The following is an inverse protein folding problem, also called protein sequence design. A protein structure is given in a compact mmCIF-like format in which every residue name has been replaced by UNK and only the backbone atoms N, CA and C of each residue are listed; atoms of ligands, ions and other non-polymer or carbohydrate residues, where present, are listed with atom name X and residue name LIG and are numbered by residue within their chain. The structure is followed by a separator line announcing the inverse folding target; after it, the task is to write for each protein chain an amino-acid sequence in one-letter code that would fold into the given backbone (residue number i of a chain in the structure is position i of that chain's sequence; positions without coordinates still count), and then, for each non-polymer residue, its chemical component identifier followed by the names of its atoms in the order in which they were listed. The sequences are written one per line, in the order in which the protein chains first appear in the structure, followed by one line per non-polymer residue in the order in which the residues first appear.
data_IF_211312751325
#
_entry.id   IF_211312751325
#
_cell.length_a   1.000
_cell.length_b   1.000
_cell.length_c   1.000
_cell.angle_alpha   90.00
_cell.angle_beta   90.00
_cell.angle_gamma   90.00
#
_symmetry.space_group_name_H-M   'P 1'
#
loop_
_entity.id
_entity.type
_entity.pdbx_description
1 polymer ?
#
# COMPACT_ATOMS: atom_id res chain seq x y z
N UNK A 1 20.00 -40.79 -27.01
CA UNK A 1 18.19 -40.60 -26.77
C UNK A 1 17.97 -41.26 -25.45
N UNK A 2 18.19 -40.59 -24.33
CA UNK A 2 17.24 -41.60 -22.74
C UNK A 2 16.11 -39.55 -22.58
N UNK A 3 15.14 -40.20 -22.30
CA UNK A 3 13.78 -39.08 -22.30
C UNK A 3 13.75 -39.25 -20.06
N UNK A 4 14.35 -38.10 -19.86
CA UNK A 4 14.18 -37.98 -18.73
C UNK A 4 12.44 -37.35 -18.36
N UNK A 5 11.70 -37.84 -18.16
CA UNK A 5 9.98 -37.20 -17.36
C UNK A 5 10.90 -37.22 -15.43
N UNK A 6 10.81 -35.16 -15.99
CA UNK A 6 10.61 -35.07 -14.44
C UNK A 6 9.29 -35.23 -13.70
N UNK A 7 9.17 -35.77 -13.01
CA UNK A 7 8.18 -35.85 -11.60
C UNK A 7 8.05 -34.93 -11.12
N UNK A 8 7.01 -33.95 -11.06
CA UNK A 8 6.83 -32.58 -10.64
C UNK A 8 6.03 -33.54 -9.21
N UNK A 9 5.95 -33.48 -8.35
CA UNK A 9 5.02 -34.37 -6.67
C UNK A 9 3.91 -33.43 -6.53
N UNK A 10 2.62 -33.93 -6.94
CA UNK A 10 1.69 -33.47 -6.52
C UNK A 10 1.45 -32.97 -5.18
N UNK A 11 1.52 -31.60 -4.95
CA UNK A 11 1.39 -30.46 -3.66
C UNK A 11 -0.31 -30.74 -3.61
N UNK A 12 -0.74 -31.32 -2.33
CA UNK A 12 -1.83 -31.44 -1.39
C UNK A 12 -1.91 -29.89 -1.37
N UNK A 13 -3.67 -29.80 -1.71
CA UNK A 13 -4.11 -28.49 -1.87
C UNK A 13 -4.73 -28.09 -0.10
N UNK A 14 -3.66 -27.42 0.22
CA UNK A 14 -4.32 -27.39 1.94
C UNK A 14 -5.23 -25.99 1.69
N UNK A 15 -6.43 -26.38 2.20
CA UNK A 15 -7.36 -25.38 1.78
C UNK A 15 -7.20 -24.38 2.58
N UNK A 16 -6.49 -22.69 1.95
CA UNK A 16 -6.48 -21.82 3.15
C UNK A 16 -7.85 -21.68 3.66
N UNK A 17 -7.94 -21.91 4.80
CA UNK A 17 -9.01 -21.56 5.64
C UNK A 17 -8.62 -19.84 5.58
N UNK A 18 -9.68 -18.81 5.08
CA UNK A 18 -9.88 -17.32 5.31
C UNK A 18 -10.47 -17.54 6.62
N UNK A 19 -9.83 -17.04 7.59
CA UNK A 19 -10.02 -16.51 8.95
C UNK A 19 -11.21 -15.50 8.79
N UNK A 20 -12.18 -15.81 8.99
CA UNK A 20 -13.73 -14.73 8.59
C UNK A 20 -14.31 -14.34 9.84
N UNK A 21 -13.38 -13.94 11.04
CA UNK A 21 -13.94 -14.11 12.41
C UNK A 21 -13.19 -12.69 12.46
N UNK A 22 -13.64 -11.43 12.27
CA UNK A 22 -12.85 -10.05 13.18
C UNK A 22 -13.64 -8.94 12.58
N UNK A 23 -14.22 -8.88 12.07
CA UNK A 23 -15.34 -7.60 11.70
C UNK A 23 -16.65 -7.49 12.50
N UNK A 24 -17.25 -8.55 13.19
CA UNK A 24 -18.55 -8.02 13.70
C UNK A 24 -17.93 -8.25 15.15
N UNK A 25 -16.71 -8.75 15.79
CA UNK A 25 -16.00 -8.72 17.37
C UNK A 25 -16.13 -6.63 17.53
N UNK A 26 -15.11 -6.31 16.73
CA UNK A 26 -15.00 -5.12 16.73
C UNK A 26 -16.18 -4.37 17.04
N UNK A 27 -17.39 -4.31 16.03
CA UNK A 27 -18.51 -3.33 15.74
C UNK A 27 -19.59 -3.53 17.58
N UNK A 28 -19.26 -4.75 17.85
CA UNK A 28 -19.59 -5.34 18.99
C UNK A 28 -18.98 -4.78 20.29
N UNK A 29 -17.63 -4.71 20.50
CA UNK A 29 -16.94 -4.32 21.38
C UNK A 29 -16.89 -2.94 21.57
N UNK A 30 -17.12 -2.04 19.92
CA UNK A 30 -17.39 -0.37 20.18
C UNK A 30 -18.82 -0.02 20.56
N UNK A 31 -19.74 -1.22 20.13
CA UNK A 31 -21.13 -0.77 21.16
C UNK A 31 -21.06 -1.01 22.24
N UNK A 32 -20.24 -1.95 22.78
CA UNK A 32 -20.35 -2.51 24.58
C UNK A 32 -19.46 -1.45 25.06
N UNK A 33 -18.31 -0.75 24.56
CA UNK A 33 -17.83 0.13 25.31
C UNK A 33 -18.37 1.76 24.86
N UNK A 34 -19.08 2.14 23.78
CA UNK A 34 -20.51 3.30 23.81
C UNK A 34 -21.30 2.86 24.88
N UNK A 35 -21.44 1.67 25.18
CA UNK A 35 -22.53 1.68 26.17
C UNK A 35 -22.12 1.91 27.75
N UNK A 36 -20.87 1.44 28.23
CA UNK A 36 -20.40 1.66 28.99
C UNK A 36 -19.93 2.70 29.55
N UNK A 37 -19.46 3.50 28.71
CA UNK A 37 -18.95 5.26 28.36
C UNK A 37 -20.37 6.05 28.69
N UNK A 38 -21.71 5.59 28.30
CA UNK A 38 -22.56 6.57 28.55
C UNK A 38 -23.11 6.05 30.24
N UNK A 39 -22.89 4.72 30.44
CA UNK A 39 -23.51 4.28 31.64
C UNK A 39 -22.30 5.28 32.59
N UNK A 40 -20.97 5.12 33.05
CA UNK A 40 -20.41 6.21 33.38
C UNK A 40 -20.96 7.36 33.53
N UNK A 41 -20.91 8.07 32.25
CA UNK A 41 -21.38 9.09 32.50
C UNK A 41 -22.41 8.92 33.31
N UNK A 42 -23.64 8.56 33.00
CA UNK A 42 -24.51 8.65 33.84
C UNK A 42 -24.60 8.28 35.02
N UNK A 43 -23.63 7.29 36.15
CA UNK A 43 -23.42 7.12 37.39
C UNK A 43 -22.43 8.74 37.69
N UNK A 44 -21.70 8.99 36.74
CA UNK A 44 -20.71 10.54 37.45
C UNK A 44 -21.89 11.36 37.51
N UNK A 45 -22.35 11.68 36.48
CA UNK A 45 -23.80 12.27 36.91
C UNK A 45 -24.61 12.56 38.08
N UNK A 46 -24.77 11.32 38.12
CA UNK A 46 -25.91 10.85 39.61
C UNK A 46 -25.51 10.87 40.72
N UNK A 47 -24.21 10.90 41.12
CA UNK A 47 -23.37 11.00 42.41
C UNK A 47 -22.44 12.57 42.70
N UNK A 48 -23.41 13.47 41.69
CA UNK A 48 -23.18 14.87 42.47
C UNK A 48 -24.44 15.37 42.97
N UNK A 49 -24.12 14.85 43.64
CA UNK A 49 -26.05 15.58 44.68
C UNK A 49 -25.49 17.15 45.18
N UNK A 50 -25.39 18.03 44.54
CA UNK A 50 -25.59 19.21 44.96
C UNK A 50 -26.47 20.08 43.53
N UNK A 51 -27.79 20.28 43.56
CA UNK A 51 -28.72 20.92 41.93
C UNK A 51 -28.22 22.36 42.81
N UNK A 52 -27.07 23.03 42.06
CA UNK A 52 -27.28 24.35 41.81
C UNK A 52 -27.88 24.47 40.24
N UNK A 53 -29.28 24.72 40.45
CA UNK A 53 -30.02 25.25 39.63
C UNK A 53 -29.10 26.13 38.62
N UNK A 54 -28.70 24.92 37.16
CA UNK A 54 -28.04 25.58 36.01
C UNK A 54 -29.44 26.16 35.93
N UNK A 55 -29.39 27.33 34.89
CA UNK A 55 -30.48 28.03 34.02
C UNK A 55 -30.07 27.67 33.03
N UNK A 56 -30.87 26.25 31.91
CA UNK A 56 -30.62 25.68 31.05
C UNK A 56 -31.25 26.33 29.99
N UNK A 57 -30.50 27.49 29.71
CA UNK A 57 -31.38 28.32 28.65
C UNK A 57 -31.82 27.96 27.24
N UNK A 58 -32.71 28.33 26.57
CA UNK A 58 -33.46 27.56 25.23
C UNK A 58 -32.57 27.41 24.33
N UNK A 59 -31.39 27.72 24.17
CA UNK A 59 -30.35 26.85 23.51
C UNK A 59 -29.71 25.85 23.17
N UNK A 60 -29.65 25.04 25.20
CA UNK A 60 -29.05 24.19 25.22
C UNK A 60 -29.95 22.86 25.00
N UNK A 61 -31.32 22.81 25.46
CA UNK A 61 -32.20 22.23 24.95
C UNK A 61 -31.75 21.87 23.66
N UNK A 62 -32.00 22.77 22.48
CA UNK A 62 -31.69 22.52 21.03
C UNK A 62 -30.31 21.54 20.62
N UNK A 63 -29.40 22.01 21.31
CA UNK A 63 -28.30 21.92 21.14
C UNK A 63 -27.95 20.28 21.26
N UNK A 64 -28.75 19.99 22.62
CA UNK A 64 -28.98 18.42 23.26
C UNK A 64 -30.20 17.56 22.60
N UNK A 65 -31.19 17.98 22.22
CA UNK A 65 -32.09 17.64 20.99
C UNK A 65 -31.21 16.99 19.79
N UNK A 66 -30.57 18.29 19.21
CA UNK A 66 -29.76 18.35 18.10
C UNK A 66 -28.40 17.06 18.06
N UNK A 67 -27.50 16.79 19.23
CA UNK A 67 -26.92 15.93 19.18
C UNK A 67 -27.91 14.44 19.70
N UNK A 68 -29.04 14.43 20.11
CA UNK A 68 -29.52 13.06 20.28
C UNK A 68 -30.32 12.55 18.96
N UNK A 69 -30.84 13.74 18.10
CA UNK A 69 -30.93 13.48 17.02
C UNK A 69 -30.04 12.63 16.15
N UNK A 70 -28.64 13.35 16.08
CA UNK A 70 -27.45 13.09 15.06
C UNK A 70 -26.90 11.20 15.49
N UNK A 71 -27.03 10.66 17.10
CA UNK A 71 -26.74 9.65 17.65
C UNK A 71 -27.87 8.80 17.01
N UNK A 72 -29.18 9.03 17.40
CA UNK A 72 -30.10 8.14 16.78
C UNK A 72 -30.24 7.89 15.09
N UNK A 73 -29.84 8.83 14.33
CA UNK A 73 -29.86 8.87 13.34
C UNK A 73 -28.84 8.11 12.65
N UNK A 74 -27.59 8.20 13.56
CA UNK A 74 -26.34 7.24 13.07
C UNK A 74 -26.61 5.93 13.38
N UNK A 75 -27.56 5.58 14.45
CA UNK A 75 -27.54 4.31 15.05
C UNK A 75 -28.94 3.65 14.21
N UNK A 76 -29.44 4.33 13.70
CA UNK A 76 -31.14 3.65 12.62
C UNK A 76 -30.09 3.71 10.84
N UNK A 77 -28.70 4.34 11.31
CA UNK A 77 -28.46 4.34 9.40
C UNK A 77 -27.19 3.02 9.42
N UNK A 78 -27.05 2.48 10.93
CA UNK A 78 -25.71 1.34 10.76
C UNK A 78 -26.86 0.62 10.92
N UNK A 79 -27.85 0.29 11.91
CA UNK A 79 -29.19 -0.89 11.62
C UNK A 79 -29.43 -1.23 10.07
N UNK A 80 -30.26 0.26 9.55
CA UNK A 80 -30.51 -0.39 7.98
C UNK A 80 -29.21 -0.79 6.63
N UNK A 81 -28.06 -0.14 7.20
CA UNK A 81 -26.53 -0.84 6.59
C UNK A 81 -26.45 -2.20 7.19
N UNK A 82 -27.00 -2.80 8.23
CA UNK A 82 -26.52 -3.73 8.59
C UNK A 82 -27.59 -5.11 8.15
N UNK A 83 -28.68 -4.34 8.07
CA UNK A 83 -29.73 -5.33 7.65
C UNK A 83 -30.20 -5.56 5.64
N UNK A 84 -29.61 -4.15 5.43
CA UNK A 84 -29.51 -4.09 3.44
C UNK A 84 -27.82 -5.40 3.28
N UNK A 85 -27.23 -5.40 3.90
CA UNK A 85 -26.13 -5.89 3.91
C UNK A 85 -26.20 -7.26 3.05
N UNK A 86 -26.69 -7.85 3.70
CA UNK A 86 -27.23 -9.66 3.03
C UNK A 86 -27.85 -9.72 1.88
N UNK A 87 -28.78 -8.58 1.43
CA UNK A 87 -29.62 -8.22 0.99
C UNK A 87 -28.64 -8.20 -0.67
N UNK A 88 -27.83 -7.01 -0.51
CA UNK A 88 -26.88 -5.93 -1.72
C UNK A 88 -25.89 -7.49 -1.46
N UNK A 89 -25.43 -8.35 -0.97
CA UNK A 89 -24.23 -9.61 -1.15
C UNK A 89 -24.80 -10.38 -1.84
N UNK A 90 -26.12 -10.70 -1.62
CA UNK A 90 -27.19 -11.64 -1.94
C UNK A 90 -27.18 -11.44 -3.86
N UNK A 91 -27.96 -10.32 -3.90
CA UNK A 91 -27.92 -9.62 -5.37
C UNK A 91 -26.73 -9.18 -6.30
N UNK A 92 -25.67 -8.78 -5.44
CA UNK A 92 -24.47 -9.02 -6.10
C UNK A 92 -23.62 -10.41 -6.82
N UNK A 93 -24.41 -11.27 -5.79
CA UNK A 93 -23.58 -12.40 -6.27
C UNK A 93 -24.68 -13.02 -7.76
N UNK A 94 -26.01 -12.85 -7.83
CA UNK A 94 -27.19 -12.91 -8.64
C UNK A 94 -26.48 -12.38 -9.88
N UNK A 95 -26.06 -11.24 -9.78
CA UNK A 95 -25.92 -10.28 -10.89
C UNK A 95 -24.42 -10.66 -11.87
N UNK A 96 -23.55 -10.94 -10.67
CA UNK A 96 -22.62 -11.67 -11.27
C UNK A 96 -22.39 -13.15 -11.98
N UNK A 97 -23.41 -14.17 -11.33
CA UNK A 97 -23.65 -14.85 -12.02
C UNK A 97 -24.05 -14.79 -13.18
N UNK A 98 -25.49 -13.72 -13.68
CA UNK A 98 -25.77 -13.55 -14.87
C UNK A 98 -24.87 -13.01 -16.04
N UNK A 99 -23.92 -12.36 -15.29
CA UNK A 99 -22.90 -11.74 -16.13
C UNK A 99 -22.07 -12.86 -16.42
N UNK A 100 -21.49 -13.84 -15.26
CA UNK A 100 -20.84 -14.78 -16.13
C UNK A 100 -21.42 -15.93 -16.99
N UNK A 101 -22.92 -16.21 -16.94
CA UNK A 101 -23.56 -17.15 -17.53
C UNK A 101 -23.74 -16.68 -19.09
N UNK A 102 -23.37 -15.48 -19.72
CA UNK A 102 -23.62 -14.73 -20.42
C UNK A 102 -21.98 -14.39 -21.18
N UNK A 103 -21.06 -14.45 -20.67
CA UNK A 103 -19.55 -14.54 -20.74
C UNK A 103 -18.98 -15.33 -21.98
N UNK A 104 -18.60 -15.22 -23.57
CA UNK A 104 -18.43 -15.92 -24.37
C UNK A 104 -16.96 -16.44 -23.72
N UNK A 105 -16.21 -15.52 -23.25
CA UNK A 105 -14.89 -15.66 -22.52
C UNK A 105 -14.70 -16.58 -20.59
N UNK A 106 -14.31 -17.59 -20.19
CA UNK A 106 -14.63 -17.70 -18.89
C UNK A 106 -13.43 -16.85 -17.98
N UNK A 107 -12.12 -16.76 -18.71
CA UNK A 107 -10.78 -16.02 -17.92
C UNK A 107 -10.37 -15.51 -19.09
N UNK A 108 -10.03 -14.20 -18.75
CA UNK A 108 -8.74 -13.37 -19.34
C UNK A 108 -7.62 -13.43 -18.41
N UNK A 109 -6.47 -13.48 -18.97
CA UNK A 109 -5.32 -12.84 -18.04
C UNK A 109 -4.64 -12.24 -19.22
N UNK A 110 -4.52 -10.81 -18.17
CA UNK A 110 -3.29 -9.75 -19.33
C UNK A 110 -2.15 -9.93 -18.44
N UNK A 111 -0.96 -9.71 -19.50
CA UNK A 111 0.62 -10.15 -18.95
C UNK A 111 0.75 -8.73 -19.91
N UNK A 112 0.85 -7.44 -18.72
CA UNK A 112 1.98 -6.11 -19.16
C UNK A 112 3.30 -6.53 -18.80
N UNK A 113 4.03 -6.26 -19.94
CA UNK A 113 5.37 -6.18 -19.92
C UNK A 113 5.47 -4.87 -20.25
N UNK A 114 6.61 -4.10 -19.22
CA UNK A 114 6.85 -2.77 -19.37
C UNK A 114 7.76 -2.59 -19.94
N UNK A 115 7.88 -1.55 -21.42
CA UNK A 115 9.11 -1.27 -22.54
C UNK A 115 9.15 -2.84 -23.29
N UNK A 116 8.08 -3.21 -23.55
CA UNK A 116 7.94 -4.80 -24.53
C UNK A 116 8.13 -3.43 -26.04
N UNK A 117 9.04 -3.67 -26.30
CA UNK A 117 9.57 -3.26 -28.06
C UNK A 117 9.50 -4.34 -29.30
N UNK A 118 8.01 -3.80 -30.37
CA UNK A 118 8.00 -4.91 -30.87
C UNK A 118 8.75 -5.44 -31.97
N UNK A 119 9.59 -4.36 -32.50
CA UNK A 119 11.40 -4.53 -33.39
C UNK A 119 12.04 -5.79 -32.77
N UNK A 120 12.29 -4.98 -31.22
CA UNK A 120 13.49 -6.27 -31.13
C UNK A 120 12.55 -7.97 -30.50
N UNK A 121 11.29 -7.81 -30.05
CA UNK A 121 10.79 -8.90 -30.09
C UNK A 121 10.45 -10.18 -31.17
N UNK A 122 10.50 -8.68 -32.42
CA UNK A 122 10.58 -9.68 -34.11
C UNK A 122 11.60 -10.40 -34.36
N UNK A 123 12.98 -9.46 -33.96
CA UNK A 123 14.40 -10.02 -33.88
C UNK A 123 14.37 -11.16 -32.98
N UNK A 124 14.44 -10.69 -32.07
CA UNK A 124 14.45 -11.99 -31.18
C UNK A 124 14.16 -13.21 -31.25
N UNK A 125 12.83 -13.22 -31.76
CA UNK A 125 12.11 -14.93 -32.40
C UNK A 125 12.64 -15.30 -33.57
N UNK A 126 12.85 -14.33 -34.93
CA UNK A 126 13.66 -14.80 -35.66
C UNK A 126 15.49 -15.36 -35.21
N UNK A 127 15.60 -15.17 -34.67
CA UNK A 127 16.97 -15.72 -33.64
C UNK A 127 17.09 -16.84 -33.12
N UNK A 128 15.60 -16.99 -32.57
CA UNK A 128 15.09 -18.34 -31.74
C UNK A 128 15.32 -18.07 -30.66
N UNK A 129 15.58 -16.61 -29.79
CA UNK A 129 15.65 -16.89 -28.10
C UNK A 129 14.87 -16.10 -27.56
N UNK A 130 13.36 -16.35 -28.38
CA UNK A 130 12.04 -16.33 -27.69
C UNK A 130 11.16 -17.18 -27.82
N UNK A 131 11.55 -18.58 -28.00
CA UNK A 131 10.64 -19.74 -28.71
C UNK A 131 9.42 -19.86 -27.88
N UNK A 132 8.80 -19.03 -26.49
CA UNK A 132 7.58 -19.02 -26.05
C UNK A 132 6.60 -17.55 -26.69
N UNK A 133 7.20 -16.93 -26.90
CA UNK A 133 6.87 -15.85 -27.77
C UNK A 133 6.24 -16.24 -29.02
N UNK A 134 7.58 -16.16 -29.60
CA UNK A 134 6.66 -17.57 -31.14
C UNK A 134 5.79 -18.06 -30.98
N UNK A 135 5.41 -19.13 -30.41
CA UNK A 135 4.35 -20.03 -30.00
C UNK A 135 2.94 -19.39 -30.09
N UNK A 136 2.99 -18.43 -29.08
CA UNK A 136 1.84 -17.76 -28.69
C UNK A 136 1.40 -16.73 -29.92
N UNK A 137 2.48 -16.18 -30.54
CA UNK A 137 2.12 -15.73 -31.94
C UNK A 137 1.73 -16.31 -32.79
N UNK A 138 2.09 -17.57 -33.24
CA UNK A 138 1.77 -18.90 -34.16
C UNK A 138 0.39 -19.32 -33.66
N UNK A 139 0.30 -19.19 -32.43
CA UNK A 139 -1.23 -20.05 -32.22
C UNK A 139 -2.31 -18.90 -31.80
N UNK A 140 -2.11 -17.82 -32.12
CA UNK A 140 -2.98 -16.50 -31.90
C UNK A 140 -3.03 -15.02 -32.61
N UNK A 141 -3.57 -14.48 -32.48
CA UNK A 141 -2.99 -12.95 -33.09
C UNK A 141 -1.58 -12.12 -32.71
N UNK A 142 -0.95 -11.72 -33.36
CA UNK A 142 0.08 -10.63 -33.04
C UNK A 142 -0.39 -9.23 -33.78
N UNK A 143 -0.42 -8.19 -32.60
CA UNK A 143 -0.21 -7.29 -33.53
C UNK A 143 0.49 -5.97 -32.91
N UNK A 144 0.81 -5.26 -33.27
CA UNK A 144 1.92 -3.71 -32.61
C UNK A 144 0.63 -3.00 -32.13
N UNK A 145 1.34 -2.35 -30.94
CA UNK A 145 0.39 -1.99 -29.89
C UNK A 145 1.22 -0.44 -30.27
N UNK A 146 0.46 0.51 -30.79
CA UNK A 146 0.51 2.36 -30.97
C UNK A 146 0.22 3.09 -29.43
N UNK A 147 1.96 3.09 -28.95
CA UNK A 147 1.73 4.10 -27.36
C UNK A 147 1.47 5.58 -27.42
N UNK A 148 1.20 6.06 -26.34
CA UNK A 148 0.64 6.91 -26.05
C UNK A 148 2.10 8.44 -26.31
N UNK A 149 1.17 9.65 -26.60
CA UNK A 149 1.67 11.06 -26.59
C UNK A 149 2.10 11.79 -25.45
N UNK A 150 3.08 11.99 -23.97
CA UNK A 150 4.51 11.35 -24.40
C UNK A 150 4.51 9.83 -23.87
N UNK A 151 5.24 8.61 -24.84
CA UNK A 151 5.58 7.30 -24.72
C UNK A 151 5.93 7.02 -23.07
N UNK A 152 5.42 7.48 -22.28
CA UNK A 152 6.38 7.52 -20.82
C UNK A 152 5.45 6.36 -20.17
N UNK A 153 6.13 5.20 -19.53
CA UNK A 153 5.14 4.14 -18.39
C UNK A 153 3.86 4.78 -17.71
N UNK A 154 3.79 5.80 -17.38
CA UNK A 154 2.64 6.17 -16.25
C UNK A 154 1.99 7.01 -16.91
N UNK A 155 1.80 7.17 -18.65
CA UNK A 155 0.86 7.50 -19.46
C UNK A 155 0.62 6.65 -20.14
N UNK A 156 1.08 5.58 -20.78
CA UNK A 156 0.67 4.63 -21.05
C UNK A 156 -0.08 3.69 -20.68
N UNK A 157 0.38 3.43 -18.97
CA UNK A 157 -0.33 2.09 -17.97
C UNK A 157 -1.79 2.93 -18.09
N UNK A 158 -1.59 4.46 -17.58
CA UNK A 158 -2.73 5.32 -17.41
C UNK A 158 -3.96 4.86 -18.25
N UNK A 159 -3.47 5.24 -19.65
CA UNK A 159 -4.37 5.21 -21.09
C UNK A 159 -4.90 3.82 -20.86
N UNK A 160 -4.02 2.82 -20.74
CA UNK A 160 -4.19 1.17 -20.60
C UNK A 160 -5.73 1.11 -19.61
N UNK A 161 -5.12 1.61 -18.65
CA UNK A 161 -6.02 1.07 -17.76
C UNK A 161 -7.19 1.71 -17.53
N UNK A 162 -7.49 3.12 -17.96
CA UNK A 162 -8.58 3.65 -18.48
C UNK A 162 -9.49 3.48 -20.04
N UNK A 163 -8.60 3.35 -20.36
CA UNK A 163 -9.25 3.50 -21.83
C UNK A 163 -9.43 5.03 -22.85
N UNK A 164 -8.78 5.73 -21.57
CA UNK A 164 -8.81 7.03 -22.40
C UNK A 164 -7.27 7.97 -22.36
N UNK A 165 -7.25 8.82 -23.03
CA UNK A 165 -5.98 9.80 -23.43
C UNK A 165 -5.51 10.52 -21.97
N UNK A 166 -4.06 10.88 -21.82
CA UNK A 166 -3.97 11.78 -21.11
C UNK A 166 -4.61 13.04 -20.82
N UNK A 167 -5.42 13.48 -21.59
CA UNK A 167 -6.19 14.72 -21.25
C UNK A 167 -7.67 14.34 -20.43
N UNK A 168 -8.01 12.98 -20.55
CA UNK A 168 -8.82 12.61 -19.84
C UNK A 168 -8.44 12.19 -18.42
N UNK A 169 -7.61 11.34 -18.67
CA UNK A 169 -6.82 10.40 -17.26
C UNK A 169 -5.89 11.73 -16.40
N UNK A 170 -5.64 12.59 -17.11
CA UNK A 170 -4.63 13.44 -16.10
C UNK A 170 -3.41 13.03 -15.51
N UNK A 171 -2.55 12.28 -16.50
CA UNK A 171 -1.27 11.55 -16.26
C UNK A 171 -0.67 11.97 -17.35
N UNK A 172 0.42 12.85 -17.70
CA UNK A 172 1.43 13.21 -18.36
C UNK A 172 2.56 13.10 -18.22
N UNK A 173 3.43 12.85 -17.39
CA UNK A 173 4.33 11.98 -16.77
C UNK A 173 4.53 11.68 -15.42
N UNK A 174 5.70 11.06 -14.95
CA UNK A 174 5.91 10.60 -13.15
C UNK A 174 5.47 12.36 -11.63
N UNK A 175 6.21 13.35 -13.07
CA UNK A 175 5.98 14.15 -12.13
C UNK A 175 5.35 15.39 -12.52
N UNK A 176 4.76 16.07 -12.20
CA UNK A 176 3.65 17.46 -12.68
C UNK A 176 3.76 18.45 -11.72
N UNK A 177 4.06 19.89 -12.44
CA UNK A 177 4.11 21.11 -11.92
C UNK A 177 2.85 21.75 -11.11
N UNK A 178 2.69 21.55 -9.90
CA UNK A 178 1.70 22.37 -9.16
C UNK A 178 0.83 23.94 -9.64
N UNK A 179 0.37 24.40 -10.30
CA UNK A 179 -0.37 25.22 -10.70
C UNK A 179 -0.66 26.63 -9.69
N UNK A 180 -0.54 26.40 -8.32
CA UNK A 180 -0.36 27.32 -7.33
C UNK A 180 1.22 27.60 -6.66
N UNK A 181 1.51 26.88 -6.48
CA UNK A 181 3.38 26.86 -6.03
C UNK A 181 4.75 26.68 -6.94
N UNK A 182 4.21 26.21 -8.15
CA UNK A 182 4.95 25.62 -9.28
C UNK A 182 5.97 25.11 -8.96
N UNK A 183 5.99 24.18 -8.03
CA UNK A 183 6.98 23.44 -7.32
C UNK A 183 6.38 22.13 -8.25
N UNK A 184 7.58 20.96 -8.32
CA UNK A 184 7.09 19.91 -8.85
C UNK A 184 6.71 18.69 -7.51
N UNK A 185 5.72 18.20 -8.40
CA UNK A 185 5.12 17.16 -7.50
C UNK A 185 4.63 15.75 -8.21
N UNK A 186 4.46 14.58 -7.40
CA UNK A 186 3.94 13.24 -8.30
C UNK A 186 3.17 13.27 -9.02
N UNK A 187 2.97 13.02 -10.17
CA UNK A 187 1.85 12.92 -10.57
C UNK A 187 0.94 12.08 -10.64
N UNK A 188 0.93 10.94 -9.78
CA UNK A 188 -0.11 9.55 -9.33
C UNK A 188 -0.60 10.04 -8.54
N UNK A 189 -0.18 10.79 -7.13
CA UNK A 189 -0.71 10.63 -5.61
C UNK A 189 -0.56 11.90 -5.67
N UNK A 190 -1.72 11.89 -4.54
CA UNK A 190 -1.18 13.23 -3.71
C UNK A 190 -1.54 12.85 -2.22
N UNK A 191 -0.72 13.41 -1.23
CA UNK A 191 -0.64 12.76 0.45
C UNK A 191 -0.85 14.18 0.94
N UNK A 192 -2.02 14.08 1.97
CA UNK A 192 -2.09 15.71 2.71
C UNK A 192 -2.25 14.66 4.31
N UNK A 193 -1.65 15.39 4.83
CA UNK A 193 -0.80 15.61 6.56
C UNK A 193 -2.59 15.75 6.98
N UNK A 194 -3.10 15.28 8.28
CA UNK A 194 -3.89 15.19 8.84
C UNK A 194 -4.43 16.80 9.60
N UNK A 195 -5.35 17.14 9.19
CA UNK A 195 -5.54 19.19 9.13
C UNK A 195 -5.88 18.78 10.81
N UNK A 196 -6.11 17.98 11.94
CA UNK A 196 -6.23 18.48 12.85
C UNK A 196 -4.94 17.95 14.13
N UNK A 197 -4.49 18.20 14.84
CA UNK A 197 -3.37 17.48 15.71
C UNK A 197 -3.25 18.65 17.05
N UNK A 198 -3.31 17.59 18.24
CA UNK A 198 -3.44 17.92 19.35
C UNK A 198 -2.28 17.85 19.86
N UNK A 199 -1.58 19.26 20.12
CA UNK A 199 -0.02 19.06 20.80
C UNK A 199 0.10 19.05 22.20
N UNK A 200 0.68 17.74 22.58
CA UNK A 200 1.00 17.31 23.79
C UNK A 200 2.35 17.27 24.41
N UNK A 201 3.37 18.53 24.73
CA UNK A 201 4.50 18.65 25.28
C UNK A 201 5.14 18.45 23.56
N UNK A 202 6.18 17.34 23.20
CA UNK A 202 6.89 17.49 21.57
C UNK A 202 6.19 16.28 21.23
N UNK A 203 5.18 16.23 21.32
CA UNK A 203 4.09 14.81 20.90
C UNK A 203 2.62 16.06 20.24
N UNK A 204 2.77 15.37 18.51
CA UNK A 204 1.78 16.26 17.83
C UNK A 204 0.72 14.53 17.60
N UNK A 205 -0.60 14.34 18.37
CA UNK A 205 -1.42 13.79 17.90
C UNK A 205 -2.50 13.85 16.64
N UNK A 206 -2.35 13.35 15.42
CA UNK A 206 -3.70 13.55 14.70
C UNK A 206 -4.84 12.69 15.31
N UNK A 207 -5.50 13.46 15.27
CA UNK A 207 -7.18 13.44 15.43
C UNK A 207 -7.72 13.48 14.56
N UNK A 208 -6.85 13.46 12.86
CA UNK A 208 -7.93 12.95 11.75
C UNK A 208 -6.96 12.43 10.80
N UNK A 209 -7.71 11.45 9.92
CA UNK A 209 -6.83 10.71 8.99
C UNK A 209 -6.14 11.34 8.04
N UNK A 210 -4.77 10.69 7.83
CA UNK A 210 -4.06 11.45 6.78
C UNK A 210 -4.90 11.05 5.00
N UNK A 211 -5.33 11.72 4.22
CA UNK A 211 -5.90 12.07 3.10
C UNK A 211 -4.47 10.88 2.14
N UNK A 212 -4.97 10.22 1.68
CA UNK A 212 -4.37 9.74 0.04
C UNK A 212 -4.88 9.46 -1.05
N UNK A 213 -4.95 10.56 -1.87
CA UNK A 213 -5.96 10.54 -3.66
C UNK A 213 -4.95 10.24 -4.53
N UNK A 214 -5.30 9.37 -5.06
CA UNK A 214 -5.09 9.22 -6.64
C UNK A 214 -5.45 10.22 -7.63
N UNK A 215 -4.52 10.73 -8.62
CA UNK A 215 -4.69 12.13 -9.34
C UNK A 215 -5.03 11.33 -10.23
N UNK A 216 -4.90 10.23 -10.71
CA UNK A 216 -5.38 9.77 -12.03
C UNK A 216 -7.09 9.57 -12.18
N UNK A 217 -7.31 10.71 -13.20
CA UNK A 217 -8.67 10.99 -13.28
C UNK A 217 -9.21 9.60 -14.09
N UNK A 218 -10.64 9.41 -14.39
CA UNK A 218 -10.83 8.29 -14.74
C UNK A 218 -11.07 6.81 -14.34
N UNK A 219 -12.16 6.05 -14.98
CA UNK A 219 -12.48 4.65 -14.01
C UNK A 219 -11.59 3.68 -14.58
N UNK A 220 -10.59 2.92 -14.18
CA UNK A 220 -10.57 1.54 -14.78
C UNK A 220 -11.35 0.71 -14.75
N UNK A 221 -10.65 -0.14 -16.01
CA UNK A 221 -11.48 -1.30 -17.17
C UNK A 221 -12.16 -2.14 -15.80
N UNK A 222 -11.16 -2.54 -14.31
CA UNK A 222 -11.66 -3.41 -13.06
C UNK A 222 -12.31 -3.08 -12.74
N UNK A 223 -12.39 -1.72 -12.56
CA UNK A 223 -13.86 -1.09 -11.86
C UNK A 223 -15.17 -1.54 -12.58
N UNK A 224 -15.24 -0.96 -13.79
CA UNK A 224 -16.21 -1.50 -14.48
C UNK A 224 -16.37 -2.98 -14.97
N UNK A 225 -15.68 -3.55 -14.64
CA UNK A 225 -16.22 -5.23 -14.69
C UNK A 225 -16.26 -5.36 -13.40
N UNK A 226 -15.78 -4.94 -11.70
CA UNK A 226 -16.45 -5.25 -10.90
C UNK A 226 -17.92 -4.39 -10.79
N UNK A 227 -18.32 -3.54 -10.87
CA UNK A 227 -19.90 -3.06 -11.46
C UNK A 227 -20.63 -4.05 -11.88
N UNK A 228 -20.18 -4.95 -12.79
CA UNK A 228 -20.80 -6.13 -13.62
C UNK A 228 -20.53 -7.48 -12.48
N UNK A 229 -20.37 -7.51 -11.60
CA UNK A 229 -19.67 -8.07 -10.55
C UNK A 229 -18.72 -9.59 -11.38
N UNK A 230 -17.97 -8.54 -12.04
CA UNK A 230 -16.87 -9.64 -12.45
C UNK A 230 -15.25 -9.19 -11.37
N UNK A 231 -14.78 -10.69 -10.81
CA UNK A 231 -13.97 -10.62 -10.40
C UNK A 231 -12.75 -10.54 -10.74
N UNK A 232 -11.99 -9.16 -10.30
CA UNK A 232 -10.48 -8.84 -11.19
C UNK A 232 -8.98 -8.97 -9.87
N UNK A 233 -8.13 -9.46 -10.64
CA UNK A 233 -7.05 -9.62 -9.85
C UNK A 233 -5.80 -8.86 -10.70
N UNK A 234 -5.53 -7.65 -9.65
CA UNK A 234 -4.77 -6.49 -10.66
C UNK A 234 -3.41 -6.37 -9.39
N UNK A 235 -1.93 -7.18 -10.19
CA UNK A 235 -1.25 -7.43 -9.31
C UNK A 235 0.14 -6.71 -10.68
N UNK A 236 0.80 -5.64 -9.57
CA UNK A 236 2.09 -4.76 -9.99
C UNK A 236 1.32 -3.99 -11.45
N UNK A 237 0.18 -3.32 -11.24
CA UNK A 237 -0.21 -2.77 -12.19
C UNK A 237 0.70 -0.86 -12.17
N UNK A 238 0.99 -0.26 -12.84
CA UNK A 238 2.11 1.06 -12.79
C UNK A 238 0.77 2.03 -12.45
N UNK A 239 0.99 2.82 -11.51
CA UNK A 239 -0.09 4.09 -11.07
C UNK A 239 -1.47 3.45 -10.54
N UNK A 240 -1.22 2.49 -9.91
CA UNK A 240 -2.28 2.10 -9.61
C UNK A 240 -2.42 2.25 -7.64
N UNK A 241 -1.54 2.86 -7.00
CA UNK A 241 -1.71 3.80 -5.95
C UNK A 241 -2.04 5.06 -5.46
N UNK A 242 -3.44 5.10 -4.75
CA UNK A 242 -3.79 4.00 -3.32
C UNK A 242 -4.82 3.20 -4.88
N UNK A 243 -4.79 1.37 -3.89
CA UNK A 243 -5.33 0.98 -4.21
C UNK A 243 -6.95 0.67 -4.08
N UNK A 244 -7.07 0.96 -5.85
CA UNK A 244 -9.01 1.12 -5.65
C UNK A 244 -9.84 0.23 -5.23
N UNK A 245 -11.04 0.86 -4.95
CA UNK A 245 -12.40 0.25 -4.31
C UNK A 245 -13.26 -0.79 -5.82
N UNK A 246 -12.87 -2.34 -5.45
CA UNK A 246 -13.67 -2.92 -7.06
C UNK A 246 -13.69 -4.13 -6.42
N UNK A 247 -14.66 -5.15 -7.18
CA UNK A 247 -15.24 -6.32 -6.30
C UNK A 247 -13.47 -7.26 -7.38
N UNK A 248 -12.82 -7.32 -6.69
CA UNK A 248 -11.30 -7.81 -6.99
C UNK A 248 -10.53 -7.51 -5.95
N UNK A 249 -8.80 -7.92 -5.69
CA UNK A 249 -7.89 -7.70 -5.50
C UNK A 249 -6.72 -6.44 -5.81
N UNK A 250 -6.54 -6.22 -5.51
CA UNK A 250 -5.06 -5.26 -6.16
C UNK A 250 -3.72 -5.14 -5.20
N UNK A 251 -2.83 -5.40 -5.75
CA UNK A 251 -1.44 -5.14 -5.54
C UNK A 251 -0.84 -4.11 -6.07
N UNK A 252 -0.70 -2.76 -5.80
CA UNK A 252 -0.26 -1.86 -6.53
C UNK A 252 1.52 -1.61 -6.85
N UNK A 253 1.97 -1.63 -7.82
CA UNK A 253 3.24 -1.25 -8.10
C UNK A 253 3.81 -0.13 -8.60
N UNK A 254 4.74 -0.06 -8.84
CA UNK A 254 5.91 1.56 -9.46
C UNK A 254 5.10 2.58 -9.04
N UNK A 255 5.52 3.58 -8.43
CA UNK A 255 5.42 4.87 -8.16
C UNK A 255 4.17 4.44 -6.76
N UNK A 256 4.65 3.65 -5.84
CA UNK A 256 4.08 3.22 -5.08
C UNK A 256 5.32 3.90 -3.53
N UNK A 257 4.62 4.50 -2.79
CA UNK A 257 5.79 5.35 -1.92
C UNK A 257 6.02 4.22 -0.71
N UNK A 258 7.52 4.19 -0.92
CA UNK A 258 8.45 3.36 0.58
C UNK A 258 7.96 3.79 1.42
N UNK A 259 8.55 3.04 2.64
CA UNK A 259 8.11 3.93 4.26
C UNK A 259 9.12 5.17 4.45
N UNK A 260 9.93 5.70 3.26
CA UNK A 260 10.65 6.32 3.73
C UNK A 260 9.97 7.99 3.08
N UNK A 261 9.16 7.19 1.78
CA UNK A 261 8.40 8.21 1.14
C UNK A 261 8.89 8.41 -0.51
N UNK A 262 9.91 7.36 -0.65
CA UNK A 262 10.71 7.69 -1.53
C UNK A 262 10.15 6.35 -2.62
N UNK A 263 10.63 6.14 -3.50
CA UNK A 263 9.89 5.28 -4.59
C UNK A 263 10.83 3.63 -4.80
N UNK A 264 11.36 3.61 -3.68
CA UNK A 264 12.66 2.16 -3.49
C UNK A 264 13.62 2.56 -3.40
N UNK A 265 14.19 4.32 -2.80
CA UNK A 265 15.71 4.01 -2.45
C UNK A 265 16.44 2.84 -1.48
N UNK A 266 17.35 2.50 -1.84
CA UNK A 266 18.29 1.88 -1.23
C UNK A 266 19.61 2.29 -0.37
N UNK A 267 20.19 1.74 0.80
CA UNK A 267 20.89 2.29 1.51
C UNK A 267 22.14 1.56 1.37
N UNK A 268 23.36 2.02 1.24
CA UNK A 268 24.61 1.28 0.85
C UNK A 268 25.39 1.93 1.81
N UNK A 269 26.09 0.52 2.75
CA UNK A 269 26.56 1.13 4.23
C UNK A 269 28.07 0.41 3.53
N UNK A 270 28.92 1.12 3.44
CA UNK A 270 30.37 1.14 3.21
C UNK A 270 31.40 1.72 4.27
N UNK A 271 32.62 1.18 4.61
CA UNK A 271 33.70 1.81 5.47
C UNK A 271 34.67 2.69 4.98
N UNK A 272 34.47 2.76 3.24
CA UNK A 272 35.22 3.06 2.35
C UNK A 272 34.66 4.45 1.80
N UNK A 273 35.23 5.62 1.23
CA UNK A 273 34.60 7.21 1.22
C UNK A 273 34.38 7.83 2.33
N UNK A 274 33.86 9.39 1.48
CA UNK A 274 33.08 10.16 2.79
C UNK A 274 31.26 10.29 2.56
N UNK A 275 31.46 10.45 3.99
CA UNK A 275 30.14 10.83 4.39
C UNK A 275 29.22 11.50 3.47
N UNK A 276 27.98 10.58 3.09
CA UNK A 276 26.80 11.75 2.59
C UNK A 276 27.64 11.96 1.33
N UNK A 277 28.40 11.29 0.69
CA UNK A 277 28.54 11.11 -0.96
C UNK A 277 27.82 10.46 -1.36
N UNK A 278 26.73 11.38 -2.45
CA UNK A 278 25.80 10.55 -3.41
C UNK A 278 26.91 9.65 -4.27
N UNK A 279 26.38 8.57 -4.56
CA UNK A 279 26.71 7.54 -5.04
C UNK A 279 26.79 8.20 -6.69
N UNK A 280 27.83 8.34 -7.10
CA UNK A 280 28.54 8.61 -8.20
C UNK A 280 27.57 8.27 -9.42
N UNK A 281 26.66 8.64 -10.35
CA UNK A 281 25.73 8.12 -11.31
C UNK A 281 24.26 8.00 -11.17
N UNK A 282 23.04 8.05 -11.76
CA UNK A 282 21.88 7.78 -11.77
C UNK A 282 21.12 7.00 -10.51
N UNK A 283 22.37 5.96 -9.42
CA UNK A 283 21.60 5.01 -9.58
C UNK A 283 20.85 4.79 -7.87
N UNK A 284 20.82 6.40 -7.55
CA UNK A 284 19.44 6.79 -7.06
C UNK A 284 19.24 5.80 -5.25
N UNK A 285 20.37 5.48 -4.51
CA UNK A 285 21.26 5.39 -3.13
C UNK A 285 21.14 6.19 -1.93
N UNK A 286 21.76 5.80 -0.98
CA UNK A 286 21.97 6.79 -0.27
C UNK A 286 22.89 6.06 0.91
N UNK A 287 24.22 6.68 0.22
CA UNK A 287 25.65 6.18 0.89
C UNK A 287 25.74 6.19 2.41
N UNK A 288 25.77 5.41 3.43
CA UNK A 288 25.89 5.53 4.80
C UNK A 288 27.46 5.11 5.16
N UNK A 289 28.72 5.89 5.86
CA UNK A 289 29.76 5.29 6.15
C UNK A 289 29.51 4.96 7.63
N UNK A 290 30.18 3.50 6.97
CA UNK A 290 30.32 2.49 9.09
C UNK A 290 31.50 2.73 9.08
N UNK A 291 31.97 2.51 10.82
CA UNK A 291 33.13 2.21 11.19
C UNK A 291 32.83 0.63 11.40
N UNK A 292 34.37 -0.04 10.91
CA UNK A 292 34.34 -1.45 11.35
C UNK A 292 35.04 -1.67 12.49
N UNK A 293 35.45 -2.57 13.61
CA UNK A 293 35.65 -2.32 14.88
C UNK A 293 35.86 -4.18 15.05
N UNK A 294 37.10 -4.50 14.00
CA UNK A 294 37.56 -5.70 14.64
C UNK A 294 36.33 -6.56 13.27
N UNK A 295 35.87 -7.38 13.53
CA UNK A 295 34.90 -8.25 12.69
C UNK A 295 33.48 -7.65 13.16
N UNK A 296 33.26 -6.77 14.27
CA UNK A 296 31.56 -6.01 14.25
C UNK A 296 31.64 -4.55 13.64
N UNK A 297 30.61 -4.27 13.27
CA UNK A 297 29.89 -3.14 12.23
C UNK A 297 29.16 -3.24 13.28
N UNK A 298 28.46 -1.86 13.64
CA UNK A 298 27.19 -0.78 14.48
C UNK A 298 26.87 -0.17 13.51
N UNK A 299 25.77 -0.21 13.01
CA UNK A 299 24.98 1.26 12.40
C UNK A 299 23.49 1.11 12.31
N UNK A 300 22.80 2.07 12.15
CA UNK A 300 21.37 2.00 12.26
C UNK A 300 20.75 2.37 10.22
N UNK A 301 19.65 1.63 10.61
CA UNK A 301 19.04 1.46 9.02
C UNK A 301 17.81 2.58 9.18
N UNK A 302 18.28 3.55 8.50
CA UNK A 302 17.16 4.94 8.39
C UNK A 302 15.87 4.55 8.05
N UNK A 303 15.19 5.55 8.60
CA UNK A 303 13.71 5.39 8.89
C UNK A 303 12.78 6.37 8.35
N UNK A 304 11.14 6.50 8.46
CA UNK A 304 10.73 7.26 7.82
C UNK A 304 10.85 8.40 9.42
N UNK A 305 10.29 9.33 8.99
CA UNK A 305 10.36 10.78 9.37
C UNK A 305 9.29 10.52 10.89
N UNK A 306 9.22 10.83 12.04
CA UNK A 306 8.57 11.23 12.85
C UNK A 306 7.77 12.19 12.87
N UNK A 307 6.59 12.01 12.31
CA UNK A 307 5.39 12.77 11.99
C UNK A 307 4.45 13.26 13.11
N UNK A 308 4.83 12.26 14.50
CA UNK A 308 4.24 12.39 15.49
C UNK A 308 4.79 13.55 16.34
N UNK A 309 5.91 13.90 16.37
CA UNK A 309 7.06 15.00 16.99
C UNK A 309 6.92 16.43 16.30
N UNK A 310 7.15 17.34 16.74
CA UNK A 310 7.06 18.54 16.47
C UNK A 310 8.33 18.74 15.97
N UNK A 311 9.58 18.37 16.47
CA UNK A 311 10.81 18.24 15.27
C UNK A 311 11.21 17.59 14.59
N UNK A 312 10.40 16.47 14.22
CA UNK A 312 10.00 15.77 13.15
C UNK A 312 11.37 15.14 12.57
N UNK A 313 12.13 14.11 13.73
CA UNK A 313 13.22 13.90 13.76
C UNK A 313 13.00 12.29 13.08
N UNK A 314 14.21 11.59 11.64
CA UNK A 314 14.34 10.81 11.45
C UNK A 314 14.32 9.45 12.28
N UNK A 315 13.31 8.44 12.21
CA UNK A 315 13.65 7.26 13.00
C UNK A 315 14.31 6.13 12.47
N UNK A 316 15.15 5.26 13.44
CA UNK A 316 15.88 4.71 13.07
C UNK A 316 16.61 2.90 13.58
N UNK A 317 16.52 2.40 12.97
CA UNK A 317 16.30 0.55 13.98
C UNK A 317 18.18 0.81 14.05
N UNK A 318 18.49 0.45 15.01
CA UNK A 318 20.04 -0.04 14.95
C UNK A 318 20.03 -1.65 14.67
N UNK A 319 21.51 -1.99 14.21
CA UNK A 319 21.74 -3.33 13.74
C UNK A 319 23.16 -3.15 14.41
N UNK A 320 23.49 -4.49 14.34
CA UNK A 320 24.74 -4.96 14.32
C UNK A 320 25.01 -6.18 12.99
N UNK A 321 26.37 -6.20 13.21
CA UNK A 321 26.64 -6.90 12.05
C UNK A 321 27.86 -7.69 12.67
N UNK A 322 28.25 -8.78 12.36
CA UNK A 322 29.92 -10.03 13.41
C UNK A 322 29.78 -10.83 12.17
N UNK A 323 30.74 -10.54 11.74
CA UNK A 323 31.81 -11.29 10.81
C UNK A 323 32.72 -12.43 11.17
N UNK A 324 32.83 -13.75 10.66
CA UNK A 324 33.71 -14.38 11.14
C UNK A 324 34.92 -14.56 10.13
N UNK A 325 35.90 -15.49 10.58
CA UNK A 325 37.14 -15.21 9.58
C UNK A 325 37.07 -16.40 8.68
N UNK A 326 35.44 -16.65 8.53
CA UNK A 326 34.93 -17.56 7.18
C UNK A 326 34.98 -17.10 6.11
N UNK A 327 33.93 -15.56 6.27
CA UNK A 327 33.60 -14.80 5.66
C UNK A 327 31.99 -14.79 5.83
N UNK A 328 31.71 -15.88 6.73
CA UNK A 328 29.79 -15.78 7.47
C UNK A 328 29.54 -14.80 8.04
N UNK A 329 28.61 -13.83 7.95
CA UNK A 329 28.30 -13.10 8.40
C UNK A 329 26.73 -12.80 9.06
N UNK A 330 26.56 -12.62 10.25
CA UNK A 330 25.45 -12.37 11.22
C UNK A 330 24.89 -10.69 11.28
N UNK A 331 23.85 -10.31 11.28
CA UNK A 331 23.34 -9.34 11.26
C UNK A 331 22.32 -9.57 12.56
N UNK A 332 22.54 -8.89 13.35
CA UNK A 332 21.08 -8.84 14.49
C UNK A 332 20.35 -7.44 14.16
N UNK A 333 19.56 -7.36 14.06
CA UNK A 333 18.25 -6.03 14.00
C UNK A 333 17.01 -6.56 14.50
N UNK A 334 16.16 -5.28 15.44
CA UNK A 334 14.77 -6.22 15.68
C UNK A 334 15.00 -6.75 16.85
N UNK A 335 15.79 -7.22 17.59
CA UNK A 335 15.56 -8.60 18.13
C UNK A 335 16.21 -9.97 17.36
N UNK A 336 16.29 -9.54 15.90
CA UNK A 336 16.01 -11.05 14.61
C UNK A 336 18.25 -11.72 14.50
N UNK A 337 18.38 -12.22 14.23
CA UNK A 337 19.30 -13.49 13.99
C UNK A 337 19.02 -13.08 12.13
N UNK A 338 20.23 -12.84 11.64
CA UNK A 338 19.89 -12.79 9.81
C UNK A 338 21.36 -13.20 9.41
N UNK A 339 21.28 -14.58 9.15
CA UNK A 339 22.38 -14.87 8.24
C UNK A 339 22.61 -13.61 6.93
N UNK A 340 23.56 -13.36 6.84
CA UNK A 340 24.22 -12.63 5.06
C UNK A 340 25.01 -13.86 4.53
N UNK A 341 24.88 -13.99 3.52
CA UNK A 341 25.64 -14.58 2.53
C UNK A 341 25.91 -13.69 1.38
N UNK A 342 27.43 -13.96 1.31
CA UNK A 342 28.04 -13.17 0.02
C UNK A 342 27.29 -12.69 -1.53
N UNK A 343 27.10 -12.02 -2.06
CA UNK A 343 26.53 -11.94 -3.30
C UNK A 343 25.20 -12.56 -3.50
N UNK A 344 24.37 -12.47 -2.43
CA UNK A 344 22.63 -12.69 -2.22
C UNK A 344 22.15 -11.96 -1.26
N UNK A 345 20.93 -11.96 -1.66
CA UNK A 345 19.33 -10.87 -0.51
C UNK A 345 19.50 -12.04 0.20
N UNK A 346 18.74 -11.71 1.36
CA UNK A 346 18.46 -12.22 2.30
C UNK A 346 17.16 -12.31 2.17
N UNK A 347 16.24 -12.94 2.63
CA UNK A 347 14.57 -12.83 2.78
C UNK A 347 13.89 -11.56 3.36
N UNK A 348 12.98 -12.08 3.08
CA UNK A 348 12.25 -10.29 3.84
C UNK A 348 12.20 -10.50 5.08
N UNK A 349 12.81 -9.06 5.88
CA UNK A 349 12.70 -9.11 6.96
C UNK A 349 11.96 -8.02 7.20
N UNK A 350 11.44 -8.13 8.28
CA UNK A 350 10.47 -7.32 9.00
C UNK A 350 11.68 -6.22 10.37
N UNK A 351 10.92 -4.90 10.04
CA UNK A 351 11.81 -3.81 11.14
C UNK A 351 10.47 -2.97 11.70
N UNK A 352 10.98 -2.68 13.09
CA UNK A 352 10.21 -1.92 13.67
C UNK A 352 11.35 -0.63 13.84
N UNK A 353 10.26 0.24 13.49
CA UNK A 353 11.10 1.80 13.73
C UNK A 353 10.00 2.54 15.30
N UNK A 354 10.69 2.62 16.05
CA UNK A 354 9.53 2.98 16.93
C UNK A 354 9.43 4.85 17.26
N UNK A 355 8.08 5.04 17.15
CA UNK A 355 7.76 6.16 16.72
C UNK A 355 7.05 6.94 18.46
N UNK A 356 6.16 6.38 19.47
CA UNK A 356 6.87 6.52 20.65
C UNK A 356 6.37 5.43 21.94
N UNK A 357 6.22 5.60 22.69
CA UNK A 357 6.11 4.62 24.17
C UNK A 357 5.20 4.24 23.67
N UNK A 358 5.27 2.55 22.97
CA UNK A 358 4.23 1.70 22.65
C UNK A 358 3.39 1.52 21.38
N UNK A 359 4.67 2.98 20.65
CA UNK A 359 3.30 2.66 19.17
C UNK A 359 5.24 2.80 18.36
N UNK A 360 4.97 1.95 17.66
CA UNK A 360 5.87 1.86 16.08
C UNK A 360 5.32 1.88 15.11
N UNK A 361 6.15 1.66 14.23
CA UNK A 361 5.78 1.41 12.50
C UNK A 361 6.79 0.45 12.02
N UNK A 362 6.47 -0.69 11.27
CA UNK A 362 6.97 -1.52 11.11
C UNK A 362 7.31 -1.45 9.12
N UNK A 363 7.87 -1.88 8.63
CA UNK A 363 8.45 -2.03 7.56
C UNK A 363 8.91 -3.62 7.09
N UNK A 364 9.24 -3.99 5.56
CA UNK A 364 10.20 -4.82 5.58
C UNK A 364 10.98 -4.61 4.75
N UNK A 365 12.30 -4.91 4.47
CA UNK A 365 13.35 -4.71 3.75
C UNK A 365 14.17 -5.80 3.56
N UNK A 366 15.11 -6.41 2.59
CA UNK A 366 16.15 -7.32 2.58
C UNK A 366 17.69 -6.81 2.25
N UNK A 367 18.54 -7.30 2.98
CA UNK A 367 19.68 -6.96 2.75
C UNK A 367 20.50 -7.48 2.07
N UNK A 368 21.64 -7.28 1.21
CA UNK A 368 22.42 -7.76 0.43
C UNK A 368 24.22 -7.52 0.84
N UNK A 369 24.40 -8.16 0.81
CA UNK A 369 26.24 -8.84 1.74
C UNK A 369 27.12 -8.69 -0.02
#
# INVERSE_FOLDING_TARGET
MKRHRLCCPRGRSGAIRTARGGRGAGALLVLYAAVHLAALVAAHLADHGAVEQAYIGPGAGIALVGSFLAVFAAIVSAFIAMLTWPARRIWRAIRGRKALAKAKVRRVVVLGLDGLEPTLVEQYIAEGLLPNLAKLRDAGDYRTLGTTCPPLSPVAWSSFTTGTNPGRHNIFDFIQRDPHTYQPRISSVRIREPRRKLKLGRYEIPLSRPSITALRRSKPFWNVLGEHGIFSAVLRVPITFPPDKFNGVQLSAMCVPDLLGTQGMFCYFTDRGEAGATMDGDVGGQRILVRREGSRIASHLPGPVNSMRSDRPELAAPFTIESDRSGAAVMRIDGQRIALTLNAFTDWVRVRFRVAPGLSVRGICRFFL
#
